data_IF_157261346897
#
_entry.id   IF_157261346897
#
_cell.length_a   1.000
_cell.length_b   1.000
_cell.length_c   1.000
_cell.angle_alpha   90.00
_cell.angle_beta   90.00
_cell.angle_gamma   90.00
#
_symmetry.space_group_name_H-M   'P 1'
#
loop_
_entity.id
_entity.type
_entity.pdbx_description
1 polymer ?
#
# COMPACT_ATOMS: atom_id res chain seq x y z
N UNK A 1 7.97 -3.87 6.32
CA UNK A 1 9.19 -3.27 5.74
C UNK A 1 9.93 -3.82 5.71
N UNK A 2 11.27 -3.89 5.31
CA UNK A 2 12.60 -3.76 5.52
C UNK A 2 12.96 -2.49 5.62
N UNK A 3 12.88 -1.61 5.48
CA UNK A 3 13.67 -0.55 5.47
C UNK A 3 12.62 0.74 6.45
N UNK A 4 11.50 0.82 6.50
CA UNK A 4 10.43 1.13 7.41
C UNK A 4 9.53 0.34 7.56
N UNK A 5 8.71 0.12 9.13
CA UNK A 5 7.78 -0.58 9.25
C UNK A 5 6.97 0.79 9.32
N UNK A 6 5.52 -0.38 8.54
CA UNK A 6 4.19 0.42 8.54
C UNK A 6 3.18 -0.04 9.98
N UNK A 7 2.48 0.92 10.60
CA UNK A 7 1.00 0.63 11.55
C UNK A 7 -0.05 1.37 11.37
N UNK A 8 -0.55 0.84 10.31
CA UNK A 8 -1.68 2.01 10.63
C UNK A 8 -2.72 1.59 11.83
N UNK A 9 -3.22 2.81 12.74
CA UNK A 9 -4.30 2.74 13.58
C UNK A 9 -5.21 3.78 13.86
N UNK A 10 -6.29 3.76 13.89
CA UNK A 10 -7.17 5.08 14.12
C UNK A 10 -6.97 5.76 13.27
N UNK A 11 -7.06 5.98 12.10
CA UNK A 11 -7.05 6.89 11.08
C UNK A 11 -5.83 7.42 10.86
N UNK A 12 -4.82 7.19 12.00
CA UNK A 12 -3.28 7.49 11.61
C UNK A 12 -2.52 6.22 11.58
N UNK A 13 -1.19 6.97 10.39
CA UNK A 13 -0.54 5.88 10.13
C UNK A 13 0.81 6.13 10.71
N UNK A 14 1.26 5.23 11.10
CA UNK A 14 2.63 4.99 11.69
C UNK A 14 3.71 4.73 11.47
N UNK A 15 4.78 5.23 11.05
CA UNK A 15 5.96 4.63 10.09
C UNK A 15 7.25 5.17 10.94
N UNK A 16 8.13 3.85 11.57
CA UNK A 16 8.99 4.12 12.38
C UNK A 16 10.08 3.56 11.26
N UNK A 17 11.07 4.36 10.69
CA UNK A 17 12.49 3.79 9.76
C UNK A 17 13.39 3.08 10.46
N UNK A 18 14.10 2.77 9.96
CA UNK A 18 15.53 2.15 10.03
C UNK A 18 16.58 3.08 9.94
N UNK A 19 17.57 3.13 11.15
CA UNK A 19 18.84 4.18 11.05
C UNK A 19 19.35 4.31 9.86
N UNK A 20 19.52 5.31 9.07
CA UNK A 20 20.18 6.04 8.33
C UNK A 20 18.83 6.26 6.89
N UNK A 21 17.42 5.75 6.92
CA UNK A 21 16.77 6.03 5.96
C UNK A 21 15.91 7.17 6.02
N UNK A 22 15.55 8.05 4.97
CA UNK A 22 14.78 9.18 4.88
C UNK A 22 14.02 8.92 4.13
N UNK A 23 13.04 9.67 4.55
CA UNK A 23 11.22 9.64 3.69
C UNK A 23 11.40 10.38 3.02
N UNK A 24 10.78 10.41 2.13
CA UNK A 24 10.27 11.32 1.06
C UNK A 24 9.68 11.69 0.62
N UNK A 25 8.35 11.05 0.41
CA UNK A 25 6.72 11.04 0.71
C UNK A 25 5.84 10.13 0.46
N UNK A 26 4.59 10.11 1.27
CA UNK A 26 3.45 9.33 1.84
C UNK A 26 2.37 9.60 0.83
N UNK A 27 2.10 8.37 0.45
CA UNK A 27 0.45 8.48 -0.26
C UNK A 27 -0.67 7.78 0.56
N UNK A 28 -1.91 8.49 0.68
CA UNK A 28 -3.21 7.53 0.95
C UNK A 28 -4.18 7.19 -0.85
N UNK A 29 -4.19 5.91 -1.00
CA UNK A 29 -4.83 5.52 -2.60
C UNK A 29 -5.45 4.83 -1.95
N UNK A 30 -6.92 4.80 -2.78
CA UNK A 30 -7.72 4.21 -3.21
C UNK A 30 -7.86 3.60 -4.49
N UNK A 31 -9.73 3.46 -5.03
CA UNK A 31 -9.65 2.56 -6.00
C UNK A 31 -10.38 3.96 -7.00
N UNK A 32 -10.88 5.08 -6.40
CA UNK A 32 -11.12 6.37 -6.86
C UNK A 32 -10.40 7.66 -6.19
N UNK A 33 -9.82 7.47 -5.30
CA UNK A 33 -9.20 8.85 -4.33
C UNK A 33 -7.50 8.41 -4.48
N UNK A 34 -6.67 9.84 -4.41
CA UNK A 34 -5.62 9.71 -4.14
C UNK A 34 -5.22 10.95 -3.00
N UNK A 35 -4.62 10.99 -2.45
CA UNK A 35 -3.97 12.28 -1.89
C UNK A 35 -2.39 11.98 -1.04
N UNK A 36 -1.98 13.18 -0.88
CA UNK A 36 -0.39 13.08 -0.29
C UNK A 36 -0.96 13.02 1.23
N UNK A 37 -0.20 12.70 2.00
CA UNK A 37 0.03 12.28 3.55
C UNK A 37 1.13 13.30 3.92
N UNK A 38 0.67 14.68 4.76
CA UNK A 38 1.21 15.98 5.39
C UNK A 38 1.82 14.87 6.63
N UNK A 39 3.21 14.92 6.88
CA UNK A 39 3.34 14.81 8.47
C UNK A 39 3.00 15.32 9.47
N UNK A 40 2.53 14.88 10.39
CA UNK A 40 1.54 15.09 11.37
C UNK A 40 3.30 15.68 12.53
N UNK A 41 3.99 14.48 13.05
CA UNK A 41 4.83 14.73 14.19
C UNK A 41 6.16 13.86 13.52
N UNK A 42 7.06 14.34 13.86
CA UNK A 42 8.68 13.10 13.49
C UNK A 42 9.31 13.12 15.04
N UNK A 43 9.37 12.21 15.92
CA UNK A 43 10.10 11.86 16.74
C UNK A 43 10.88 10.74 16.31
N UNK A 44 12.55 11.47 16.16
CA UNK A 44 13.83 10.82 15.83
C UNK A 44 13.26 9.89 14.34
N UNK A 45 13.11 8.57 14.37
CA UNK A 45 13.08 7.25 13.49
C UNK A 45 11.73 7.29 13.34
N UNK A 46 10.88 7.85 13.47
CA UNK A 46 9.22 7.39 14.20
C UNK A 46 8.43 8.60 13.72
N UNK A 47 7.60 8.68 12.52
CA UNK A 47 6.67 9.78 12.06
C UNK A 47 5.21 8.97 12.03
N UNK A 48 4.43 9.97 11.79
CA UNK A 48 2.97 9.59 12.05
C UNK A 48 2.19 10.80 10.82
N UNK A 49 1.46 10.02 10.05
CA UNK A 49 0.81 10.75 9.50
C UNK A 49 -0.93 10.63 9.31
N UNK A 50 -1.46 11.23 9.34
CA UNK A 50 -3.37 11.46 9.21
C UNK A 50 -3.72 11.03 7.92
N UNK A 51 -4.71 10.09 7.98
CA UNK A 51 -5.04 9.00 6.69
C UNK A 51 -6.05 9.42 6.65
N UNK A 52 -6.46 10.35 5.05
CA UNK A 52 -7.81 11.07 5.07
C UNK A 52 -9.12 10.12 5.01
N UNK A 53 -10.57 10.52 4.73
CA UNK A 53 -11.39 9.99 5.03
C UNK A 53 -12.04 10.01 3.65
N UNK A 54 -11.46 8.73 3.17
CA UNK A 54 -12.30 8.84 1.63
C UNK A 54 -13.57 8.94 1.95
N UNK A 55 -14.56 9.28 0.90
CA UNK A 55 -16.08 8.94 1.23
C UNK A 55 -16.73 7.85 0.34
N UNK A 56 -15.70 6.87 0.21
CA UNK A 56 -15.78 5.59 -0.02
C UNK A 56 -15.46 4.48 0.72
N UNK A 57 -16.44 3.42 0.67
CA UNK A 57 -16.02 2.23 1.89
C UNK A 57 -14.91 1.74 1.44
N UNK A 58 -13.94 1.35 0.80
CA UNK A 58 -13.04 1.00 -0.11
C UNK A 58 -11.53 0.97 0.68
N UNK A 59 -10.75 -0.36 1.20
CA UNK A 59 -9.76 -0.01 1.42
C UNK A 59 -8.66 1.02 1.07
N UNK A 60 -8.13 1.99 1.54
CA UNK A 60 -6.96 2.28 1.56
C UNK A 60 -5.34 1.66 1.48
N UNK A 61 -4.63 1.81 0.18
CA UNK A 61 -3.29 1.25 0.52
C UNK A 61 -2.83 2.69 0.55
N UNK A 62 -1.94 2.71 1.93
CA UNK A 62 -1.02 3.49 2.36
C UNK A 62 0.03 3.13 2.31
N UNK A 63 1.36 4.03 1.17
CA UNK A 63 2.78 4.51 0.54
C UNK A 63 3.19 4.72 1.04
N UNK A 64 4.74 4.71 0.89
CA UNK A 64 5.73 5.56 1.97
C UNK A 64 6.54 4.94 1.06
N UNK A 65 6.99 6.06 0.52
CA UNK A 65 8.36 6.29 -0.28
C UNK A 65 9.59 7.11 0.66
N UNK A 66 10.89 6.13 0.30
CA UNK A 66 12.27 7.20 0.79
C UNK A 66 13.79 6.63 -0.05
N UNK A 67 14.35 6.91 0.74
CA UNK A 67 16.19 6.51 0.36
C UNK A 67 16.40 5.73 1.73
N UNK A 68 17.06 4.31 1.37
CA UNK A 68 18.08 4.21 2.39
C UNK A 68 19.64 4.82 1.51
N UNK A 69 20.37 5.29 2.38
CA UNK A 69 21.37 5.88 1.50
C UNK A 69 21.45 6.38 -0.05
N UNK A 70 21.32 5.49 -0.78
CA UNK A 70 20.99 5.50 -2.15
C UNK A 70 20.01 4.94 -3.04
N UNK A 71 19.53 4.01 -2.40
CA UNK A 71 18.64 2.87 -2.24
C UNK A 71 17.47 3.29 -2.46
N UNK A 72 16.56 3.42 -3.52
CA UNK A 72 14.95 4.12 -3.43
C UNK A 72 14.04 3.00 -3.39
N UNK A 73 13.29 2.99 -2.09
CA UNK A 73 12.39 1.97 -1.64
C UNK A 73 10.77 2.86 -1.46
N UNK A 74 9.95 1.61 -1.67
CA UNK A 74 8.41 1.69 -1.40
C UNK A 74 8.14 0.90 -0.02
N UNK A 75 7.54 1.01 0.46
CA UNK A 75 6.84 0.42 1.54
C UNK A 75 5.46 0.71 1.55
N UNK A 76 5.06 -0.65 1.68
CA UNK A 76 3.33 -0.15 1.79
C UNK A 76 2.46 -0.88 3.00
N UNK A 77 1.47 -0.79 3.27
CA UNK A 77 0.07 -1.47 4.26
C UNK A 77 -1.08 -0.86 3.76
N UNK A 78 -2.23 -1.52 4.26
CA UNK A 78 -3.51 -1.33 4.15
C UNK A 78 -4.41 -0.75 5.35
N UNK A 79 -5.52 0.08 5.06
CA UNK A 79 -6.25 0.94 6.37
C UNK A 79 -7.47 0.56 5.98
N UNK A 80 -8.34 0.03 6.20
CA UNK A 80 -8.47 -0.63 7.70
C UNK A 80 -7.26 -2.05 7.95
N UNK A 81 -7.05 -2.42 8.50
CA UNK A 81 -6.15 -4.15 8.18
C UNK A 81 -6.68 -4.83 7.71
N UNK A 82 -6.64 -5.34 6.72
CA UNK A 82 -7.28 -6.60 5.67
C UNK A 82 -6.12 -7.21 5.69
N UNK A 83 -5.93 -8.96 6.10
CA UNK A 83 -4.84 -9.19 5.84
C UNK A 83 -5.12 -9.56 4.15
N UNK A 84 -4.34 -8.78 3.31
CA UNK A 84 -3.71 -8.38 1.96
C UNK A 84 -2.52 -9.47 2.00
N UNK A 85 -2.67 -10.88 1.26
CA UNK A 85 -1.54 -11.04 0.49
C UNK A 85 -0.71 -10.98 -0.88
N UNK A 86 0.33 -10.29 -1.12
CA UNK A 86 0.58 -10.50 -2.22
C UNK A 86 1.21 -11.09 -3.13
N UNK A 87 1.14 -11.79 -4.06
CA UNK A 87 1.60 -13.19 -4.68
C UNK A 87 1.34 -14.55 -4.11
N UNK A 88 -0.52 -14.49 -4.01
CA UNK A 88 -1.24 -15.23 -3.73
C UNK A 88 -0.92 -16.48 -4.74
N UNK A 89 -0.96 -17.65 -5.28
CA UNK A 89 -1.21 -18.39 -6.02
C UNK A 89 -2.48 -18.81 -6.36
N UNK A 90 -3.09 -18.52 -7.64
CA UNK A 90 -4.38 -18.67 -8.06
C UNK A 90 -4.53 -19.93 -9.26
N UNK A 91 -3.57 -20.24 -9.44
CA UNK A 91 -3.23 -21.99 -10.58
C UNK A 91 -4.62 -22.37 -10.84
N UNK A 92 -4.97 -22.83 -9.47
CA UNK A 92 -6.59 -23.73 -9.39
C UNK A 92 -7.72 -23.03 -8.86
N UNK A 93 -7.37 -21.93 -8.85
CA UNK A 93 -8.79 -20.93 -8.21
C UNK A 93 -9.73 -20.33 -9.09
N UNK A 94 -9.99 -21.30 -10.68
CA UNK A 94 -10.96 -20.35 -11.48
C UNK A 94 -12.17 -20.61 -11.51
N UNK A 95 -12.83 -21.64 -10.46
CA UNK A 95 -13.66 -22.22 -9.90
C UNK A 95 -14.32 -22.03 -8.61
N UNK A 96 -13.63 -21.11 -8.11
CA UNK A 96 -14.47 -20.72 -6.44
C UNK A 96 -15.00 -19.25 -6.53
N UNK A 97 -16.52 -19.13 -5.80
CA UNK A 97 -16.89 -18.10 -6.31
C UNK A 97 -16.87 -16.63 -5.72
N UNK A 98 -15.29 -17.15 -4.52
CA UNK A 98 -14.93 -15.79 -3.81
C UNK A 98 -13.01 -15.43 -4.32
N UNK A 99 -13.32 -15.68 -5.79
CA UNK A 99 -12.14 -15.05 -6.99
C UNK A 99 -12.65 -14.49 -7.90
N UNK A 100 -11.83 -13.07 -8.14
CA UNK A 100 -12.13 -12.22 -9.10
C UNK A 100 -10.95 -12.04 -10.00
N UNK A 101 -11.18 -11.96 -10.63
CA UNK A 101 -9.90 -11.56 -11.91
C UNK A 101 -10.59 -10.55 -12.94
N UNK A 102 -9.16 -9.32 -12.85
CA UNK A 102 -9.20 -8.07 -13.24
C UNK A 102 -8.35 -7.54 -14.61
N UNK A 103 -8.70 -7.44 -15.53
CA UNK A 103 -7.78 -7.21 -16.66
C UNK A 103 -7.74 -5.46 -16.83
N UNK A 104 -6.71 -4.74 -16.69
CA UNK A 104 -6.27 -3.31 -16.86
C UNK A 104 -5.26 -3.26 -17.95
N UNK A 105 -5.39 -1.87 -19.02
CA UNK A 105 -4.47 -2.07 -19.78
C UNK A 105 -3.62 -0.50 -19.10
N UNK A 106 -2.53 -0.89 -18.69
CA UNK A 106 -1.34 -0.36 -17.66
C UNK A 106 0.19 0.49 -18.66
N UNK A 107 0.54 1.73 -18.66
CA UNK A 107 1.33 2.26 -19.07
C UNK A 107 2.67 2.06 -17.86
N UNK A 108 3.70 1.65 -18.82
CA UNK A 108 4.84 1.59 -17.17
C UNK A 108 6.07 2.17 -18.71
N UNK A 109 6.61 2.95 -17.93
CA UNK A 109 8.14 3.06 -18.78
C UNK A 109 7.62 3.90 -20.49
N UNK A 110 6.39 3.99 -21.02
CA UNK A 110 6.01 4.57 -22.34
C UNK A 110 5.48 3.26 -23.16
N UNK A 111 5.63 2.42 -22.28
CA UNK A 111 5.05 0.71 -23.21
C UNK A 111 3.86 0.35 -22.55
N UNK A 112 3.12 -0.09 -23.06
CA UNK A 112 1.78 -0.83 -22.96
C UNK A 112 2.18 -1.96 -22.24
N UNK A 113 0.88 -2.44 -21.46
CA UNK A 113 1.03 -3.69 -20.63
C UNK A 113 -0.37 -4.31 -20.49
N UNK A 114 -0.75 -5.30 -20.46
CA UNK A 114 -1.89 -6.19 -19.82
C UNK A 114 -1.39 -6.52 -18.71
N UNK A 115 -2.16 -5.64 -17.47
CA UNK A 115 -1.89 -5.97 -16.01
C UNK A 115 -3.04 -6.87 -15.95
N UNK A 116 -2.95 -7.72 -15.01
CA UNK A 116 -3.92 -9.09 -14.59
C UNK A 116 -4.11 -8.88 -13.01
N UNK A 117 -4.73 -8.28 -12.15
CA UNK A 117 -5.43 -8.45 -10.97
C UNK A 117 -6.31 -9.59 -10.75
N UNK A 118 -5.71 -10.55 -9.49
CA UNK A 118 -6.65 -11.48 -8.82
C UNK A 118 -6.29 -11.30 -7.44
N UNK A 119 -8.04 -11.50 -6.94
CA UNK A 119 -8.58 -10.89 -5.65
C UNK A 119 -9.39 -12.05 -5.26
N UNK A 120 -9.11 -12.62 -4.11
CA UNK A 120 -9.31 -13.85 -3.64
C UNK A 120 -9.85 -13.68 -2.05
N UNK A 121 -11.17 -14.00 -1.43
CA UNK A 121 -11.49 -14.34 -0.50
C UNK A 121 -10.76 -15.15 0.44
N UNK A 122 -10.51 -15.31 1.83
CA UNK A 122 -9.91 -16.74 3.21
C UNK A 122 -10.72 -17.75 2.83
N UNK A 123 -10.61 -18.78 2.86
CA UNK A 123 -11.04 -20.03 2.44
C UNK A 123 -11.75 -20.23 3.94
N UNK A 124 -13.18 -20.51 3.72
CA UNK A 124 -14.30 -20.97 4.77
C UNK A 124 -13.60 -22.46 5.70
#
# INVERSE_FOLDING_TARGET
>A
GSFVRLSPLNYTLYASATYGTSILEAYAITFNYFSNLAQNTANGQNMTYPIPRFLEPSPIVLVVTGLNATDFFIEWTVYPQVPVQVGADFTNFQSLSNVYAYRYVVSIGSCIYLCRVWLGGPRE
#
